data_IF_748163527408
#
_entry.id   IF_748163527408
#
_cell.length_a   1.000
_cell.length_b   1.000
_cell.length_c   1.000
_cell.angle_alpha   90.00
_cell.angle_beta   90.00
_cell.angle_gamma   90.00
#
_symmetry.space_group_name_H-M   'P 1'
#
loop_
_entity.id
_entity.type
_entity.pdbx_description
1 polymer ?
#
# COMPACT_ATOMS: atom_id res chain seq x y z
N UNK A 1 -28.08 87.23 -55.70
CA UNK A 1 -28.81 87.40 -56.51
C UNK A 1 -28.61 85.68 -56.68
N UNK A 2 -29.66 84.81 -56.88
CA UNK A 2 -31.00 84.66 -56.41
C UNK A 2 -31.54 83.21 -56.03
N UNK A 3 -31.64 82.79 -54.80
CA UNK A 3 -32.98 82.56 -54.47
C UNK A 3 -33.79 81.60 -55.58
N UNK A 4 -33.97 80.27 -54.66
CA UNK A 4 -35.55 79.54 -54.63
C UNK A 4 -35.35 78.68 -56.06
N UNK A 5 -36.08 77.56 -55.56
CA UNK A 5 -37.04 76.90 -54.76
C UNK A 5 -37.27 75.07 -55.72
N UNK A 6 -37.40 73.78 -55.11
CA UNK A 6 -38.50 73.81 -54.18
C UNK A 6 -38.38 72.23 -53.76
N UNK A 7 -37.96 71.54 -52.55
CA UNK A 7 -38.52 70.20 -52.12
C UNK A 7 -38.41 68.77 -52.50
N UNK A 8 -38.63 68.02 -52.03
CA UNK A 8 -38.21 67.38 -50.49
C UNK A 8 -38.44 65.58 -49.98
N UNK A 9 -38.11 65.26 -49.60
CA UNK A 9 -38.13 64.27 -48.67
C UNK A 9 -36.57 63.71 -48.37
N UNK A 10 -36.05 63.84 -47.22
CA UNK A 10 -36.18 63.15 -45.72
C UNK A 10 -36.57 61.68 -45.65
N UNK A 11 -36.02 61.39 -44.42
CA UNK A 11 -35.36 61.65 -43.54
C UNK A 11 -34.31 60.60 -42.82
N UNK A 12 -33.25 60.97 -42.65
CA UNK A 12 -31.90 60.84 -41.46
C UNK A 12 -31.56 59.22 -41.09
N UNK A 13 -29.98 59.14 -40.30
CA UNK A 13 -29.04 60.19 -40.13
C UNK A 13 -27.74 59.66 -40.37
N UNK A 14 -26.62 60.02 -40.11
CA UNK A 14 -25.22 59.42 -39.73
C UNK A 14 -25.33 59.16 -38.55
N UNK A 15 -24.26 57.68 -38.07
CA UNK A 15 -23.11 57.89 -37.47
C UNK A 15 -22.63 56.48 -36.92
N UNK A 16 -21.72 55.64 -36.88
CA UNK A 16 -20.32 56.14 -36.92
C UNK A 16 -18.87 55.03 -37.19
N UNK A 17 -17.81 55.83 -37.80
CA UNK A 17 -16.58 54.92 -37.53
C UNK A 17 -16.63 53.79 -38.05
N UNK A 18 -16.14 53.16 -39.24
CA UNK A 18 -15.27 51.72 -38.72
C UNK A 18 -13.90 51.80 -40.05
N UNK A 19 -12.79 52.02 -39.13
CA UNK A 19 -11.31 52.25 -39.95
C UNK A 19 -10.98 50.60 -40.43
N UNK A 20 -10.22 50.09 -41.59
CA UNK A 20 -9.90 48.88 -41.53
C UNK A 20 -8.70 48.28 -41.07
N UNK A 21 -8.54 47.63 -40.58
CA UNK A 21 -7.07 46.89 -39.84
C UNK A 21 -6.80 45.54 -40.54
N UNK A 22 -5.66 45.83 -41.44
CA UNK A 22 -5.01 44.57 -41.78
C UNK A 22 -4.63 43.53 -40.46
N UNK A 23 -4.54 42.39 -40.97
CA UNK A 23 -3.81 41.30 -40.81
C UNK A 23 -2.22 41.53 -39.65
N UNK A 24 -1.74 41.66 -38.37
CA UNK A 24 -1.13 41.07 -37.21
C UNK A 24 -1.22 39.73 -37.15
N UNK A 25 -0.95 39.02 -37.78
CA UNK A 25 -0.46 37.58 -37.82
C UNK A 25 0.31 37.77 -36.07
N UNK A 26 -0.31 37.14 -34.99
CA UNK A 26 0.66 36.89 -34.00
C UNK A 26 1.56 35.89 -33.67
N UNK A 27 2.65 35.73 -33.70
CA UNK A 27 3.61 34.79 -33.37
C UNK A 27 3.12 33.88 -32.15
N UNK A 28 2.51 32.98 -32.13
CA UNK A 28 2.40 32.23 -31.33
C UNK A 28 3.69 31.85 -30.15
N UNK A 29 3.40 32.05 -28.96
CA UNK A 29 5.19 31.45 -28.50
C UNK A 29 5.27 30.01 -28.90
N UNK A 30 6.40 29.49 -29.68
CA UNK A 30 6.56 27.89 -29.26
C UNK A 30 6.86 27.57 -28.06
N UNK A 31 6.59 26.51 -27.25
CA UNK A 31 6.64 25.84 -26.54
C UNK A 31 7.68 25.69 -25.64
N UNK A 32 8.52 26.64 -24.87
CA UNK A 32 9.74 26.91 -24.45
C UNK A 32 10.60 25.46 -24.29
N UNK A 33 11.55 24.77 -24.98
CA UNK A 33 11.47 23.12 -24.38
C UNK A 33 12.17 23.91 -22.84
N UNK A 34 12.11 22.91 -22.22
CA UNK A 34 12.55 23.13 -20.04
C UNK A 34 13.75 22.82 -20.56
N UNK A 35 14.65 24.24 -19.38
CA UNK A 35 16.10 23.90 -19.66
C UNK A 35 16.68 22.51 -18.97
N UNK A 36 17.80 22.19 -19.69
CA UNK A 36 18.23 21.15 -19.55
C UNK A 36 18.83 20.32 -17.94
N UNK A 37 18.87 21.37 -17.39
CA UNK A 37 19.35 21.26 -15.69
C UNK A 37 18.17 20.95 -15.22
N UNK A 38 16.61 21.16 -15.42
CA UNK A 38 15.05 21.09 -14.88
C UNK A 38 15.33 19.32 -15.52
N UNK A 39 15.31 18.85 -16.14
CA UNK A 39 15.43 17.49 -17.11
C UNK A 39 16.27 16.42 -15.98
N UNK A 40 17.73 16.84 -16.01
CA UNK A 40 18.37 16.27 -15.39
C UNK A 40 18.47 16.46 -13.71
N UNK A 41 18.07 17.40 -13.14
CA UNK A 41 17.29 17.26 -11.63
C UNK A 41 16.26 16.45 -11.30
N UNK A 42 15.59 16.64 -12.29
CA UNK A 42 13.91 15.87 -12.78
C UNK A 42 14.43 13.72 -12.41
N UNK A 43 15.85 13.56 -13.48
CA UNK A 43 16.06 12.32 -13.82
C UNK A 43 16.88 12.11 -12.54
N UNK A 44 18.01 12.63 -11.99
CA UNK A 44 18.39 12.85 -10.79
C UNK A 44 17.72 11.92 -9.49
N UNK A 45 16.57 12.76 -9.10
CA UNK A 45 15.79 12.86 -8.21
C UNK A 45 14.65 10.93 -8.76
N UNK A 46 14.50 11.17 -9.70
CA UNK A 46 13.91 9.84 -10.13
C UNK A 46 14.65 8.23 -9.82
N UNK A 47 16.11 8.81 -10.37
CA UNK A 47 17.12 7.50 -10.01
C UNK A 47 17.69 7.67 -8.48
N UNK A 48 17.55 8.11 -7.92
CA UNK A 48 17.81 8.07 -6.67
C UNK A 48 17.10 7.28 -5.81
N UNK A 49 14.96 8.10 -6.05
CA UNK A 49 13.92 7.05 -5.18
C UNK A 49 13.89 6.39 -6.13
N UNK A 50 14.32 5.35 -6.58
CA UNK A 50 14.16 4.35 -7.11
C UNK A 50 15.37 3.34 -6.90
N UNK A 51 16.88 3.57 -6.74
CA UNK A 51 17.55 3.00 -6.53
C UNK A 51 17.25 2.79 -4.82
N UNK A 52 16.71 4.21 -4.02
CA UNK A 52 16.27 3.92 -2.49
C UNK A 52 15.64 2.71 -2.55
N UNK A 53 14.61 2.55 -2.66
CA UNK A 53 13.17 1.62 -3.48
C UNK A 53 13.42 0.20 -3.52
N UNK A 54 14.49 0.37 -4.52
CA UNK A 54 15.30 -1.27 -4.49
C UNK A 54 16.38 -1.73 -3.38
N UNK A 55 16.88 -0.63 -2.64
CA UNK A 55 17.89 -0.63 -1.93
C UNK A 55 16.87 -1.30 -0.49
N UNK A 56 15.88 -0.47 -0.09
CA UNK A 56 14.83 -0.61 1.11
C UNK A 56 14.34 -2.21 0.96
N UNK A 57 13.77 -2.35 0.04
CA UNK A 57 13.25 -3.77 -0.97
C UNK A 57 14.27 -5.05 -0.12
N UNK A 58 15.68 -4.92 -0.80
CA UNK A 58 16.22 -6.17 -0.88
C UNK A 58 16.76 -5.97 1.08
N UNK A 59 17.16 -4.67 1.47
CA UNK A 59 17.29 -4.85 2.94
C UNK A 59 16.23 -5.52 3.86
N UNK A 60 15.25 -5.36 3.50
CA UNK A 60 14.05 -6.17 4.47
C UNK A 60 14.61 -7.46 3.95
N UNK A 61 14.54 -8.06 3.00
CA UNK A 61 15.06 -9.07 2.60
C UNK A 61 16.03 -9.78 3.21
N UNK A 62 16.96 -9.51 3.23
CA UNK A 62 18.43 -9.46 4.23
C UNK A 62 18.34 -9.71 5.17
N UNK A 63 17.29 -8.20 5.73
CA UNK A 63 16.66 -8.50 7.68
C UNK A 63 16.27 -10.05 7.77
N UNK A 64 15.12 -10.47 7.17
CA UNK A 64 14.40 -11.23 7.15
C UNK A 64 15.25 -12.84 6.98
N UNK A 65 16.14 -12.85 5.97
CA UNK A 65 16.99 -13.89 5.77
C UNK A 65 17.91 -13.82 7.25
N UNK A 66 18.62 -13.05 7.98
CA UNK A 66 19.22 -13.04 8.89
C UNK A 66 18.50 -13.21 10.40
N UNK A 67 17.33 -12.70 10.21
CA UNK A 67 16.78 -13.44 11.61
C UNK A 67 16.15 -14.19 11.65
N UNK A 68 15.58 -14.99 11.02
CA UNK A 68 15.57 -16.27 10.38
C UNK A 68 16.46 -17.39 10.67
N UNK A 69 17.67 -17.11 10.03
CA UNK A 69 19.03 -17.52 10.06
C UNK A 69 18.75 -18.31 11.67
N UNK A 70 19.61 -16.91 12.10
CA UNK A 70 19.83 -16.99 13.66
C UNK A 70 18.59 -17.60 14.44
N UNK A 71 17.39 -16.92 14.30
CA UNK A 71 16.27 -17.69 15.65
C UNK A 71 16.45 -18.88 15.43
N UNK A 72 16.49 -19.58 14.40
CA UNK A 72 16.17 -21.25 14.06
C UNK A 72 17.33 -21.90 13.85
N UNK A 73 18.79 -21.42 14.21
CA UNK A 73 20.05 -21.62 13.57
C UNK A 73 19.97 -22.44 12.18
N UNK A 74 19.59 -21.96 11.34
CA UNK A 74 18.90 -23.17 10.43
C UNK A 74 19.71 -23.49 9.20
N UNK A 75 20.62 -23.30 8.84
CA UNK A 75 21.71 -23.74 7.86
C UNK A 75 22.33 -25.42 8.84
N UNK A 76 22.30 -24.82 9.97
CA UNK A 76 22.83 -26.46 10.95
C UNK A 76 22.32 -27.31 11.24
N UNK A 77 20.61 -27.26 10.89
CA UNK A 77 19.90 -28.09 11.31
C UNK A 77 19.75 -29.25 10.44
N UNK A 78 18.99 -30.66 10.21
CA UNK A 78 18.89 -31.53 9.14
C UNK A 78 17.42 -31.47 8.77
N UNK A 79 17.12 -32.09 7.70
CA UNK A 79 15.99 -31.77 6.98
C UNK A 79 14.72 -31.99 7.61
N UNK A 80 14.46 -32.71 8.49
CA UNK A 80 13.38 -33.07 9.14
C UNK A 80 13.47 -31.89 10.62
N UNK A 81 14.35 -32.01 11.18
CA UNK A 81 14.61 -30.59 12.04
C UNK A 81 13.85 -29.03 11.77
N UNK A 82 14.61 -28.36 10.34
CA UNK A 82 14.06 -27.45 9.72
C UNK A 82 12.56 -27.28 9.23
N UNK A 83 12.36 -28.56 8.88
CA UNK A 83 10.64 -28.68 8.90
C UNK A 83 9.69 -28.87 9.85
N UNK A 84 9.91 -29.02 10.95
CA UNK A 84 9.68 -29.08 12.50
C UNK A 84 9.55 -27.40 12.64
N UNK A 85 9.98 -26.24 12.28
CA UNK A 85 10.05 -25.11 12.38
C UNK A 85 8.97 -24.67 11.97
N UNK A 86 8.20 -25.04 10.81
CA UNK A 86 6.81 -24.62 10.69
C UNK A 86 5.89 -25.13 11.33
N UNK A 87 5.42 -24.57 12.36
CA UNK A 87 3.78 -24.85 13.10
C UNK A 87 2.34 -24.81 12.67
N UNK A 88 1.42 -25.13 13.51
CA UNK A 88 0.34 -24.83 12.36
C UNK A 88 -0.12 -24.82 11.15
N UNK A 89 -1.12 -24.48 11.00
CA UNK A 89 -1.37 -23.93 9.40
C UNK A 89 0.20 -23.96 8.33
N UNK A 90 1.10 -23.26 8.86
CA UNK A 90 2.21 -23.18 8.18
C UNK A 90 2.85 -24.43 7.77
N UNK A 91 3.15 -25.63 8.51
CA UNK A 91 3.12 -26.66 8.24
C UNK A 91 2.23 -27.76 7.22
N UNK A 92 1.27 -27.40 7.49
CA UNK A 92 0.31 -27.86 6.64
C UNK A 92 0.33 -27.36 5.08
N UNK A 93 0.50 -25.85 5.02
CA UNK A 93 0.97 -25.42 3.51
C UNK A 93 2.44 -26.36 3.31
N UNK A 94 3.13 -26.30 3.77
CA UNK A 94 4.21 -27.16 3.52
C UNK A 94 4.77 -28.05 3.49
N UNK A 95 3.76 -28.89 4.22
CA UNK A 95 3.64 -30.45 3.88
C UNK A 95 2.73 -31.09 2.04
N UNK A 96 1.74 -29.58 1.77
CA UNK A 96 1.34 -30.06 0.60
C UNK A 96 2.09 -29.55 -0.51
N UNK A 97 3.14 -28.50 -0.38
CA UNK A 97 4.12 -28.25 -1.59
C UNK A 97 5.09 -29.43 -1.45
N UNK A 98 5.51 -30.24 -0.36
CA UNK A 98 6.19 -31.71 -0.64
C UNK A 98 5.30 -32.35 -1.11
N UNK A 99 4.19 -32.82 -0.91
CA UNK A 99 3.67 -33.91 -1.96
C UNK A 99 3.38 -33.25 -3.25
N UNK A 100 3.30 -32.38 -3.89
CA UNK A 100 3.61 -31.65 -5.42
C UNK A 100 4.51 -32.44 -5.33
N UNK A 101 6.16 -31.93 -4.86
CA UNK A 101 7.20 -32.13 -5.74
C UNK A 101 7.66 -33.66 -5.74
N UNK A 102 6.96 -34.82 -4.38
CA UNK A 102 7.31 -36.13 -4.86
C UNK A 102 6.18 -36.41 -5.60
N UNK A 103 4.96 -35.98 -6.39
CA UNK A 103 3.86 -36.40 -7.28
C UNK A 103 4.75 -36.61 -8.54
N UNK A 104 4.12 -37.72 -9.23
CA UNK A 104 5.12 -38.34 -10.51
C UNK A 104 4.81 -37.44 -11.79
N UNK A 105 4.14 -36.57 -11.88
CA UNK A 105 3.49 -35.66 -12.51
C UNK A 105 2.35 -34.47 -11.65
N UNK A 106 2.73 -32.98 -12.15
CA UNK A 106 1.67 -31.99 -11.44
C UNK A 106 0.71 -31.89 -11.89
N UNK A 107 -0.06 -32.71 -13.20
CA UNK A 107 -1.17 -33.08 -12.85
C UNK A 107 -1.85 -34.12 -11.73
N UNK A 108 -1.18 -35.23 -11.27
CA UNK A 108 -1.09 -36.38 -10.47
C UNK A 108 -1.15 -35.77 -9.11
N UNK A 109 -0.37 -34.61 -9.27
CA UNK A 109 -0.24 -34.24 -7.78
C UNK A 109 -1.62 -32.97 -7.35
N UNK A 110 -1.99 -32.46 -8.45
CA UNK A 110 -3.06 -31.61 -8.26
C UNK A 110 -4.64 -32.71 -8.06
N UNK A 111 -4.67 -34.20 -8.92
CA UNK A 111 -5.70 -35.04 -8.67
C UNK A 111 -5.43 -35.51 -6.88
N UNK A 112 -4.28 -35.76 -6.77
CA UNK A 112 -4.46 -36.45 -5.51
C UNK A 112 -4.45 -35.06 -4.37
N UNK A 113 -4.27 -33.64 -4.59
CA UNK A 113 -4.65 -32.76 -3.22
C UNK A 113 -5.79 -32.28 -3.41
N UNK A 114 -6.77 -32.78 -4.77
CA UNK A 114 -8.21 -32.32 -4.55
C UNK A 114 -9.12 -33.64 -4.55
N UNK A 115 -8.31 -34.73 -4.51
CA UNK A 115 -9.07 -35.84 -3.77
C UNK A 115 -8.21 -36.14 -2.76
N UNK A 116 -8.03 -35.71 -1.61
CA UNK A 116 -7.12 -35.88 -0.75
C UNK A 116 -7.85 -36.30 0.32
N UNK A 117 -7.67 -37.66 0.96
CA UNK A 117 -8.60 -38.27 2.26
C UNK A 117 -7.17 -38.49 3.22
N UNK A 118 -6.31 -37.59 3.36
CA UNK A 118 -4.98 -37.95 4.30
C UNK A 118 -5.46 -37.12 5.34
N UNK A 119 -5.73 -36.10 5.46
CA UNK A 119 -5.78 -34.33 6.48
C UNK A 119 -7.08 -34.56 7.35
N UNK A 120 -8.21 -35.06 6.53
CA UNK A 120 -9.50 -35.18 7.46
C UNK A 120 -9.98 -36.84 7.12
N UNK A 121 -9.83 -37.27 8.96
CA UNK A 121 -10.39 -38.83 8.69
C UNK A 121 -11.64 -38.74 8.34
N UNK A 122 -12.02 -40.29 7.19
CA UNK A 122 -13.11 -40.74 6.79
C UNK A 122 -13.97 -39.40 6.12
N UNK A 123 -12.79 -38.52 5.28
CA UNK A 123 -13.71 -37.59 5.18
C UNK A 123 -12.18 -37.02 3.46
N UNK A 124 -13.18 -37.16 2.12
CA UNK A 124 -12.18 -37.10 1.38
C UNK A 124 -12.40 -35.13 0.91
N UNK A 125 -11.46 -34.11 0.74
CA UNK A 125 -11.33 -32.93 0.74
C UNK A 125 -10.32 -32.50 -0.45
N UNK A 126 -11.45 -31.72 -1.20
CA UNK A 126 -10.32 -30.68 -1.80
C UNK A 126 -9.69 -29.49 -1.47
N UNK A 127 -8.65 -30.14 -0.97
CA UNK A 127 -7.48 -29.36 -0.16
C UNK A 127 -6.77 -28.00 -1.17
N UNK A 128 -6.97 -28.37 -2.23
CA UNK A 128 -6.39 -27.17 -3.24
C UNK A 128 -7.42 -26.14 -3.00
N UNK A 129 -9.34 -26.15 -3.45
CA UNK A 129 -10.07 -25.19 -3.02
C UNK A 129 -10.04 -25.02 -1.72
N UNK A 130 -10.02 -25.74 -0.75
CA UNK A 130 -10.58 -25.62 0.34
C UNK A 130 -9.63 -24.63 1.65
N UNK A 131 -7.94 -25.34 1.22
CA UNK A 131 -6.73 -24.27 1.70
C UNK A 131 -6.07 -23.15 1.03
N UNK A 132 -7.10 -23.09 -0.28
CA UNK A 132 -6.28 -22.16 -1.18
C UNK A 132 -4.89 -22.47 -2.01
N UNK A 133 -4.36 -23.72 -1.86
CA UNK A 133 -2.95 -24.57 -2.67
C UNK A 133 -2.55 -23.10 -3.78
N UNK A 134 -3.09 -22.60 -4.07
CA UNK A 134 -2.36 -21.62 -5.61
C UNK A 134 -0.67 -21.47 -5.16
N UNK A 135 -0.62 -20.93 -3.94
CA UNK A 135 0.99 -20.81 -4.21
C UNK A 135 2.06 -21.51 -3.46
N UNK A 136 1.39 -22.99 -3.40
CA UNK A 136 1.82 -24.22 -3.25
C UNK A 136 1.80 -24.66 -4.50
N UNK A 137 0.94 -24.67 -5.49
CA UNK A 137 1.29 -24.84 -6.77
C UNK A 137 1.90 -24.67 -7.43
N UNK A 138 2.01 -23.00 -7.43
CA UNK A 138 2.79 -22.42 -8.37
C UNK A 138 4.53 -22.29 -8.16
N UNK A 139 4.82 -22.60 -6.48
CA UNK A 139 5.98 -23.03 -5.84
C UNK A 139 6.39 -24.19 -6.50
N UNK A 140 5.97 -25.03 -6.29
CA UNK A 140 6.23 -26.37 -7.09
C UNK A 140 6.28 -26.16 -8.70
N UNK A 141 5.85 -25.61 -9.72
CA UNK A 141 5.78 -25.36 -10.71
C UNK A 141 7.06 -24.47 -11.38
N UNK A 142 7.71 -23.38 -10.46
CA UNK A 142 9.01 -22.98 -10.28
C UNK A 142 10.16 -23.90 -9.96
N UNK A 143 9.85 -24.47 -9.06
CA UNK A 143 11.22 -25.23 -8.54
C UNK A 143 11.77 -25.86 -9.62
N UNK A 144 10.86 -27.04 -10.46
CA UNK A 144 11.08 -27.67 -11.40
C UNK A 144 11.47 -26.98 -12.53
N UNK A 145 10.55 -25.68 -12.89
CA UNK A 145 10.81 -24.96 -13.84
C UNK A 145 12.26 -23.96 -13.72
N UNK A 146 12.51 -23.42 -12.54
CA UNK A 146 13.86 -23.10 -12.66
C UNK A 146 15.03 -24.04 -12.50
N UNK A 147 14.59 -25.49 -12.50
CA UNK A 147 15.88 -26.54 -12.36
C UNK A 147 16.64 -26.50 -10.86
N UNK A 148 16.00 -25.82 -9.88
CA UNK A 148 16.23 -25.70 -8.31
C UNK A 148 16.24 -26.84 -7.62
N UNK A 149 15.69 -27.86 -8.22
CA UNK A 149 15.55 -29.16 -7.63
C UNK A 149 17.23 -29.98 -7.71
N UNK A 150 17.98 -29.90 -8.63
CA UNK A 150 19.34 -30.08 -8.25
C UNK A 150 20.54 -29.33 -7.48
N UNK A 151 20.29 -27.92 -6.61
CA UNK A 151 20.91 -26.80 -6.84
C UNK A 151 20.89 -26.84 -5.15
N UNK A 152 19.31 -26.53 -4.51
CA UNK A 152 18.53 -25.95 -3.55
C UNK A 152 17.55 -26.76 -2.89
N UNK A 153 17.58 -27.20 -1.57
CA UNK A 153 17.04 -28.11 -1.05
C UNK A 153 15.19 -27.44 -1.18
N UNK A 154 14.12 -27.81 -0.99
CA UNK A 154 12.73 -27.33 -1.04
C UNK A 154 12.32 -26.48 -0.14
N UNK A 155 13.06 -26.75 0.95
CA UNK A 155 12.82 -25.74 2.08
C UNK A 155 12.90 -24.77 1.76
N UNK A 156 14.49 -24.02 1.47
CA UNK A 156 15.09 -23.06 1.19
C UNK A 156 14.34 -21.94 -0.36
N UNK A 157 13.88 -22.68 -1.19
CA UNK A 157 13.35 -22.47 -2.27
C UNK A 157 11.81 -21.51 -1.94
N UNK A 158 11.59 -22.54 -0.89
CA UNK A 158 10.08 -21.46 -0.86
C UNK A 158 9.64 -20.79 0.65
N UNK A 159 10.70 -20.93 1.26
CA UNK A 159 11.00 -19.55 2.36
C UNK A 159 11.74 -18.26 1.50
N UNK A 160 13.23 -18.51 0.26
CA UNK A 160 12.92 -17.47 -0.39
C UNK A 160 12.22 -16.79 -1.22
N UNK A 161 11.10 -17.48 -1.93
CA UNK A 161 9.74 -16.92 -2.49
C UNK A 161 9.25 -15.90 -1.56
N UNK A 162 9.01 -16.25 -0.54
CA UNK A 162 8.03 -15.49 0.57
C UNK A 162 8.94 -14.82 1.29
N UNK A 163 10.18 -14.57 1.57
CA UNK A 163 11.04 -13.24 1.51
C UNK A 163 10.93 -12.35 0.18
N UNK A 164 11.07 -12.72 -1.05
CA UNK A 164 11.78 -11.89 -2.07
C UNK A 164 10.25 -11.35 -2.37
N UNK A 165 9.19 -12.15 -1.70
CA UNK A 165 7.50 -10.91 -1.90
C UNK A 165 7.23 -10.17 -0.60
N UNK A 166 8.14 -9.73 0.82
CA UNK A 166 7.89 -9.14 1.32
C UNK A 166 8.82 -8.29 0.79
N UNK A 167 10.27 -8.96 0.29
CA UNK A 167 11.06 -7.23 -0.39
C UNK A 167 10.09 -6.61 -1.29
N UNK A 168 9.56 -6.90 -2.18
CA UNK A 168 7.79 -6.50 -2.88
C UNK A 168 7.21 -5.82 -2.23
N UNK A 169 6.62 -6.23 -1.43
CA UNK A 169 6.01 -5.55 -0.69
C UNK A 169 6.34 -4.22 0.24
N UNK A 170 6.96 -4.25 0.48
CA UNK A 170 8.12 -3.19 1.14
C UNK A 170 8.16 -2.31 0.11
N UNK A 171 8.88 -2.25 -0.98
CA UNK A 171 8.79 -1.23 -1.94
C UNK A 171 7.89 -0.52 -2.86
N UNK A 172 6.74 -1.55 -2.89
CA UNK A 172 5.60 -1.33 -3.02
C UNK A 172 4.78 -0.41 -1.92
N UNK A 173 4.79 -0.41 -0.65
CA UNK A 173 4.67 1.12 -0.22
C UNK A 173 5.37 2.14 -0.11
N UNK A 174 6.75 1.95 -0.37
CA UNK A 174 7.80 2.72 -0.35
C UNK A 174 7.13 3.76 -1.39
N UNK A 175 6.96 2.87 -2.50
CA UNK A 175 6.45 3.72 -4.20
C UNK A 175 5.30 4.67 -3.94
N UNK A 176 4.42 3.94 -3.16
CA UNK A 176 2.94 4.49 -2.82
C UNK A 176 2.95 5.91 -2.26
N UNK A 177 3.89 6.10 -0.88
CA UNK A 177 4.03 7.43 -0.33
C UNK A 177 5.00 7.95 -0.81
N UNK A 178 5.75 7.61 -1.41
CA UNK A 178 6.83 8.43 -2.59
C UNK A 178 5.60 9.29 -3.78
N UNK A 179 4.76 8.39 -4.12
CA UNK A 179 3.52 8.76 -5.34
C UNK A 179 3.12 10.15 -4.31
N UNK A 180 2.51 9.67 -3.21
CA UNK A 180 1.37 10.19 -2.97
C UNK A 180 2.53 12.40 -2.38
N UNK A 181 3.25 11.40 -1.94
CA UNK A 181 3.83 12.70 -1.22
C UNK A 181 4.95 13.73 -2.82
N UNK A 182 5.69 13.45 -3.46
CA UNK A 182 6.59 13.73 -4.24
C UNK A 182 8.14 13.28 -3.81
N UNK A 183 8.58 13.04 -2.95
CA UNK A 183 9.66 12.95 -2.13
C UNK A 183 9.81 11.24 -1.89
N UNK A 184 10.91 10.87 -2.20
CA UNK A 184 11.67 9.71 -2.02
C UNK A 184 11.60 9.39 -0.24
N UNK A 185 12.35 10.39 0.30
CA UNK A 185 12.49 10.47 1.46
C UNK A 185 11.17 10.08 2.61
N UNK A 186 9.65 10.13 2.12
CA UNK A 186 8.57 9.64 2.11
C UNK A 186 8.56 8.01 2.34
N UNK A 187 8.88 7.55 1.26
CA UNK A 187 9.86 6.02 0.85
C UNK A 187 10.17 5.30 2.65
N UNK A 188 11.13 5.82 2.34
CA UNK A 188 11.96 5.86 3.66
C UNK A 188 11.28 5.73 4.55
N UNK A 189 11.13 6.64 5.47
CA UNK A 189 9.95 6.78 6.60
C UNK A 189 9.26 6.09 6.48
N UNK A 190 8.27 5.38 5.30
CA UNK A 190 7.56 4.04 5.68
C UNK A 190 8.31 3.24 6.08
N UNK A 191 9.22 2.81 5.12
CA UNK A 191 9.90 1.57 5.81
C UNK A 191 10.43 2.07 7.25
N UNK A 192 11.44 3.16 7.49
CA UNK A 192 11.93 2.62 9.03
C UNK A 192 10.15 2.53 10.08
N UNK A 193 9.32 3.01 9.88
CA UNK A 193 7.88 2.78 10.60
C UNK A 193 7.79 0.98 10.66
N UNK A 194 7.95 0.80 9.67
CA UNK A 194 7.35 -0.45 9.37
C UNK A 194 8.27 -1.35 9.50
N UNK A 195 9.45 -1.50 9.81
CA UNK A 195 10.84 -2.27 10.69
C UNK A 195 10.58 -1.98 11.72
N UNK A 196 10.11 -1.06 12.57
CA UNK A 196 10.01 -0.48 13.79
C UNK A 196 8.92 -1.32 14.85
N UNK A 197 7.91 -1.23 14.03
CA UNK A 197 6.86 -1.67 14.45
C UNK A 197 6.34 -3.64 13.51
N UNK A 198 7.34 -4.17 13.10
CA UNK A 198 7.17 -5.44 12.44
C UNK A 198 6.33 -6.37 13.18
N UNK A 199 6.09 -6.39 14.63
CA UNK A 199 5.53 -7.19 15.31
C UNK A 199 3.69 -6.88 15.13
N UNK A 200 3.55 -5.60 14.43
CA UNK A 200 2.08 -5.31 14.35
C UNK A 200 1.76 -5.35 12.84
N UNK A 201 2.98 -5.03 12.21
CA UNK A 201 3.15 -4.90 10.38
C UNK A 201 2.93 -6.47 9.57
N UNK A 202 3.87 -7.00 10.19
CA UNK A 202 3.73 -8.72 9.46
C UNK A 202 3.74 -9.91 10.26
N UNK A 203 3.27 -10.89 10.48
CA UNK A 203 3.54 -12.31 11.15
C UNK A 203 4.64 -12.95 10.60
N UNK A 204 4.87 -12.90 9.55
CA UNK A 204 6.25 -13.31 9.06
C UNK A 204 7.50 -13.99 9.69
N UNK A 205 7.54 -13.68 10.90
CA UNK A 205 8.80 -13.43 11.94
C UNK A 205 8.51 -14.46 12.76
N UNK A 206 7.12 -15.37 12.83
CA UNK A 206 6.29 -16.59 13.65
C UNK A 206 5.75 -17.33 12.64
N UNK A 207 5.26 -17.49 11.15
CA UNK A 207 4.85 -18.42 10.74
C UNK A 207 5.22 -17.46 9.28
N UNK A 208 6.06 -18.35 8.51
CA UNK A 208 6.67 -17.83 7.39
C UNK A 208 5.40 -18.28 5.75
N UNK A 209 4.93 -19.64 6.09
CA UNK A 209 3.46 -20.02 4.56
C UNK A 209 2.62 -19.17 5.31
N UNK A 210 1.93 -18.80 6.04
CA UNK A 210 0.81 -17.95 6.27
C UNK A 210 -0.06 -17.07 4.50
N UNK A 211 -1.18 -17.39 4.41
CA UNK A 211 -1.49 -16.92 3.33
C UNK A 211 -1.48 -15.46 2.96
N UNK A 212 -1.49 -14.78 4.31
CA UNK A 212 -0.98 -13.10 4.61
C UNK A 212 0.14 -12.84 3.69
N UNK A 213 1.11 -12.97 3.89
CA UNK A 213 2.57 -12.85 3.16
C UNK A 213 2.67 -12.99 1.90
N UNK A 214 1.87 -14.22 1.61
CA UNK A 214 1.77 -14.11 -0.10
C UNK A 214 0.64 -13.06 -1.00
N UNK A 215 -0.83 -12.89 0.09
CA UNK A 215 -1.46 -11.82 -0.82
C UNK A 215 -1.49 -10.24 -0.53
N UNK A 216 -0.70 -9.77 0.95
CA UNK A 216 -0.57 -8.71 1.33
C UNK A 216 1.09 -7.85 0.22
N UNK A 217 1.66 -8.19 -0.57
CA UNK A 217 2.67 -8.30 -1.32
C UNK A 217 1.88 -7.76 -2.55
N UNK A 218 0.94 -8.63 -3.37
CA UNK A 218 -0.02 -8.20 -4.26
C UNK A 218 -1.25 -6.91 -4.10
N UNK A 219 -1.54 -6.77 -2.66
CA UNK A 219 -2.75 -5.81 -2.43
C UNK A 219 -1.94 -4.38 -2.41
N UNK A 220 -0.68 -4.20 -1.73
CA UNK A 220 -0.04 -3.21 -1.58
C UNK A 220 0.81 -2.83 -3.20
N UNK A 221 0.83 -3.74 -4.10
CA UNK A 221 1.53 -3.65 -5.66
C UNK A 221 -0.13 -2.89 -5.92
N UNK A 222 -1.36 -3.48 -6.19
CA UNK A 222 -2.47 -3.01 -6.68
C UNK A 222 -2.74 -1.24 -6.06
N UNK A 223 -2.95 -1.30 -5.15
CA UNK A 223 -2.60 0.24 -3.96
C UNK A 223 -1.96 1.29 -4.95
N UNK A 224 -0.22 0.43 -5.24
CA UNK A 224 0.63 1.76 -5.33
C UNK A 224 0.07 1.91 -7.09
N UNK A 225 -0.08 1.00 -8.01
CA UNK A 225 -0.50 1.36 -9.13
C UNK A 225 -1.88 2.04 -9.25
N UNK A 226 -2.76 1.73 -8.32
CA UNK A 226 -4.31 2.76 -8.10
C UNK A 226 -3.84 4.01 -7.92
N UNK A 227 -2.88 4.24 -6.82
CA UNK A 227 -2.62 5.61 -6.83
C UNK A 227 -1.86 6.40 -7.82
N UNK A 228 -0.53 5.44 -8.47
CA UNK A 228 -0.04 6.43 -9.73
C UNK A 228 -1.23 6.62 -11.08
N UNK A 229 -1.90 5.70 -11.01
CA UNK A 229 -3.45 6.18 -11.78
C UNK A 229 -3.94 7.65 -11.78
N UNK A 230 -4.32 7.54 -9.94
CA UNK A 230 -5.50 8.76 -9.87
C UNK A 230 -4.44 10.27 -10.27
N UNK A 231 -2.94 10.05 -9.42
CA UNK A 231 -2.40 11.19 -9.83
C UNK A 231 -2.14 11.65 -11.08
N UNK A 232 -2.11 10.47 -11.71
CA UNK A 232 -1.55 10.92 -13.47
C UNK A 232 -2.79 11.11 -14.03
N UNK A 233 -4.17 10.67 -13.67
CA UNK A 233 -5.82 11.07 -14.15
C UNK A 233 -5.54 12.96 -13.89
N UNK A 234 -4.91 13.22 -13.18
CA UNK A 234 -4.94 14.98 -12.82
C UNK A 234 -4.23 15.58 -13.97
N UNK A 235 -3.17 15.00 -14.50
CA UNK A 235 -1.80 15.86 -15.15
C UNK A 235 -2.78 15.38 -16.33
N UNK A 236 -3.66 14.32 -16.87
CA UNK A 236 -3.90 13.99 -18.36
C UNK A 236 -4.68 15.24 -18.39
N UNK A 237 -5.63 15.31 -17.76
CA UNK A 237 -7.08 16.16 -17.56
C UNK A 237 -7.13 17.66 -17.60
N UNK A 238 -5.43 18.12 -17.28
CA UNK A 238 -4.88 19.75 -17.74
C UNK A 238 -4.76 19.46 -18.85
N UNK A 239 -4.40 18.38 -20.17
CA UNK A 239 -3.60 18.66 -21.22
C UNK A 239 -4.53 18.03 -21.86
N UNK A 240 -5.87 17.36 -21.83
CA UNK A 240 -6.55 16.50 -22.31
C UNK A 240 -7.89 17.58 -23.49
N UNK A 241 -7.69 18.31 -23.43
CA UNK A 241 -8.22 19.71 -24.56
C UNK A 241 -7.05 19.58 -26.00
N UNK A 242 -6.12 18.57 -26.04
CA UNK A 242 -5.54 17.98 -26.94
C UNK A 242 -5.58 16.86 -27.33
N UNK A 243 -6.32 16.14 -28.32
CA UNK A 243 -6.17 15.19 -28.90
C UNK A 243 -6.88 13.76 -28.26
N UNK A 244 -8.55 13.60 -28.05
CA UNK A 244 -8.88 12.29 -28.15
C UNK A 244 -8.75 11.59 -29.25
N UNK A 245 -7.81 9.96 -29.35
CA UNK A 245 -7.99 9.69 -30.05
C UNK A 245 -7.04 8.55 -30.60
N UNK A 246 -6.58 7.82 -29.84
CA UNK A 246 -5.44 6.86 -29.60
C UNK A 246 -5.72 5.22 -28.61
N UNK A 247 -5.53 4.40 -29.47
CA UNK A 247 -5.59 2.76 -29.14
C UNK A 247 -5.16 3.01 -27.72
N UNK A 248 -4.01 3.63 -27.22
CA UNK A 248 -3.56 3.36 -25.92
C UNK A 248 -4.44 3.95 -24.89
N UNK A 249 -5.32 4.84 -25.16
CA UNK A 249 -6.44 5.31 -24.44
C UNK A 249 -7.52 4.24 -24.09
N UNK A 250 -7.57 3.78 -25.13
CA UNK A 250 -8.65 2.11 -24.87
C UNK A 250 -8.27 1.67 -24.24
N UNK A 251 -6.92 0.87 -24.35
CA UNK A 251 -6.09 -0.23 -23.40
C UNK A 251 -6.08 0.44 -22.21
N UNK A 252 -5.45 1.70 -21.67
CA UNK A 252 -5.39 2.30 -20.74
C UNK A 252 -6.89 2.11 -20.30
N UNK A 253 -8.12 2.11 -20.55
CA UNK A 253 -9.32 2.28 -20.27
C UNK A 253 -9.88 0.52 -19.39
N UNK A 254 -8.65 -0.45 -19.99
CA UNK A 254 -9.24 -1.47 -19.92
C UNK A 254 -8.61 -2.00 -18.59
N UNK A 255 -7.68 -1.61 -18.49
CA UNK A 255 -6.38 -1.19 -17.09
C UNK A 255 -7.19 -0.83 -16.16
N UNK A 256 -7.76 0.58 -16.65
CA UNK A 256 -8.76 1.15 -15.09
C UNK A 256 -9.42 0.80 -14.74
N UNK A 257 -10.18 -0.23 -15.46
CA UNK A 257 -11.13 -1.26 -15.13
C UNK A 257 -11.03 -2.63 -14.42
N UNK A 258 -10.46 -3.47 -15.01
CA UNK A 258 -9.53 -3.97 -14.57
C UNK A 258 -8.96 -3.84 -12.87
N UNK A 259 -8.05 -2.71 -12.86
CA UNK A 259 -7.46 -2.44 -12.09
C UNK A 259 -8.51 -1.67 -10.85
N UNK A 260 -9.76 -1.62 -11.11
CA UNK A 260 -10.35 -1.14 -10.11
C UNK A 260 -11.44 -2.09 -9.58
N UNK A 261 -11.98 -3.00 -10.60
CA UNK A 261 -12.34 -4.39 -10.47
C UNK A 261 -11.70 -4.89 -9.22
N UNK A 262 -10.11 -5.74 -9.73
CA UNK A 262 -9.45 -6.25 -8.46
C UNK A 262 -9.21 -5.81 -7.46
N UNK A 263 -9.38 -4.43 -7.00
CA UNK A 263 -9.06 -3.52 -5.61
C UNK A 263 -10.11 -4.95 -4.78
N UNK A 264 -11.68 -4.81 -4.82
CA UNK A 264 -12.30 -5.29 -4.20
C UNK A 264 -12.46 -6.94 -4.18
N UNK A 265 -12.05 -7.23 -5.28
CA UNK A 265 -11.86 -8.75 -5.63
C UNK A 265 -10.37 -9.40 -4.03
N UNK A 266 -9.46 -8.13 -4.46
CA UNK A 266 -8.46 -9.06 -3.79
C UNK A 266 -8.89 -8.80 -1.85
N UNK A 267 -9.62 -7.57 -1.77
CA UNK A 267 -9.97 -7.45 -0.43
C UNK A 267 -10.97 -8.53 0.19
N UNK A 268 -11.59 -9.22 -1.16
CA UNK A 268 -12.79 -10.23 -0.58
C UNK A 268 -11.84 -11.84 -0.70
N UNK A 269 -11.11 -11.50 -1.33
CA UNK A 269 -9.94 -12.67 -0.78
C UNK A 269 -9.40 -12.88 -0.14
N UNK A 270 -8.51 -11.63 0.85
CA UNK A 270 -7.99 -11.35 1.83
C UNK A 270 -8.78 -11.27 2.88
N UNK A 271 -9.79 -11.18 3.09
CA UNK A 271 -10.80 -11.26 4.07
C UNK A 271 -11.45 -12.78 4.33
N UNK A 272 -11.35 -13.71 3.17
CA UNK A 272 -11.60 -15.15 3.21
C UNK A 272 -10.10 -15.58 3.47
N UNK A 273 -9.33 -15.10 3.76
CA UNK A 273 -7.86 -15.69 3.74
C UNK A 273 -7.41 -15.01 5.68
N UNK A 274 -8.53 -14.28 5.83
CA UNK A 274 -7.94 -14.01 7.43
C UNK A 274 -9.14 -15.14 8.17
N UNK A 275 -10.42 -15.64 7.63
CA UNK A 275 -11.17 -16.00 8.00
C UNK A 275 -11.64 -17.26 7.55
N UNK A 276 -11.50 -18.60 8.44
CA UNK A 276 -11.50 -20.16 7.69
C UNK A 276 -12.28 -20.74 6.50
N UNK A 277 -12.05 -20.75 5.34
CA UNK A 277 -13.06 -21.26 4.15
C UNK A 277 -14.04 -21.68 4.49
N UNK A 278 -14.60 -22.54 5.23
CA UNK A 278 -15.60 -23.64 5.25
C UNK A 278 -17.06 -22.85 5.56
N UNK A 279 -17.59 -21.81 6.13
CA UNK A 279 -18.65 -21.61 6.53
C UNK A 279 -18.80 -20.17 5.86
N UNK A 280 -18.77 -19.86 4.48
CA UNK A 280 -18.92 -17.88 4.23
C UNK A 280 -20.36 -17.31 4.65
N UNK A 281 -21.09 -18.94 4.45
CA UNK A 281 -22.57 -18.44 5.29
C UNK A 281 -22.74 -18.28 6.74
N UNK A 282 -21.27 -18.42 7.45
CA UNK A 282 -21.69 -18.01 8.55
C UNK A 282 -20.52 -16.48 8.97
N UNK A 283 -20.02 -16.23 7.96
CA UNK A 283 -19.41 -14.90 8.42
C UNK A 283 -20.52 -13.75 8.36
N UNK A 284 -21.26 -13.44 8.27
CA UNK A 284 -22.66 -12.60 8.56
C UNK A 284 -22.90 -13.02 10.02
N UNK A 285 -23.03 -14.08 10.53
CA UNK A 285 -23.83 -14.51 11.37
C UNK A 285 -22.23 -14.03 13.03
N UNK A 286 -21.49 -14.39 12.19
CA UNK A 286 -20.32 -14.42 13.30
C UNK A 286 -20.18 -12.76 13.58
N UNK A 287 -20.40 -12.21 12.51
CA UNK A 287 -20.59 -10.44 12.95
C UNK A 287 -21.89 -10.00 13.60
N UNK A 288 -23.08 -10.44 13.14
CA UNK A 288 -24.39 -10.34 13.84
C UNK A 288 -24.11 -10.35 15.78
N UNK A 289 -23.63 -11.83 15.56
CA UNK A 289 -23.68 -12.33 16.67
C UNK A 289 -22.29 -11.28 17.86
N UNK A 290 -21.20 -10.87 17.07
CA UNK A 290 -19.98 -10.03 18.12
C UNK A 290 -20.48 -8.69 18.36
N UNK A 291 -21.46 -8.40 17.30
CA UNK A 291 -21.75 -6.83 17.32
C UNK A 291 -23.05 -6.96 18.42
N UNK A 292 -23.97 -8.11 18.53
CA UNK A 292 -25.03 -8.18 19.67
C UNK A 292 -26.53 -8.07 18.75
N UNK A 293 -26.36 -8.39 17.76
CA UNK A 293 -27.33 -8.66 16.89
C UNK A 293 -28.03 -9.60 16.87
N UNK A 294 -27.33 -10.66 17.26
CA UNK A 294 -28.18 -12.23 16.88
C UNK A 294 -27.34 -12.83 18.21
N UNK A 295 -27.94 -13.93 18.66
CA UNK A 295 -27.59 -14.96 19.97
C UNK A 295 -27.42 -16.12 19.27
N UNK A 296 -26.04 -16.75 19.37
CA UNK A 296 -26.02 -18.54 18.95
C UNK A 296 -25.67 -19.35 20.30
N UNK A 297 -26.65 -20.73 19.94
CA UNK A 297 -25.77 -21.74 20.73
C UNK A 297 -25.06 -22.78 19.56
N UNK A 298 -24.73 -22.04 18.27
CA UNK A 298 -23.60 -23.20 17.60
C UNK A 298 -21.94 -23.31 17.93
N UNK A 299 -21.58 -24.03 18.90
CA UNK A 299 -20.59 -24.00 19.06
C UNK A 299 -19.42 -23.63 18.13
N UNK A 300 -19.30 -24.24 16.91
CA UNK A 300 -17.92 -23.55 15.60
C UNK A 300 -18.26 -21.41 16.04
N UNK A 301 -19.25 -21.50 15.95
CA UNK A 301 -19.10 -19.81 15.95
C UNK A 301 -18.91 -19.08 17.89
N UNK A 302 -19.36 -19.83 18.75
CA UNK A 302 -18.56 -19.04 19.72
C UNK A 302 -17.70 -19.73 20.06
N UNK A 303 -17.16 -20.66 19.31
CA UNK A 303 -15.21 -21.09 19.68
C UNK A 303 -14.67 -19.66 18.55
N UNK A 304 -14.94 -19.62 17.49
CA UNK A 304 -14.10 -18.65 16.31
C UNK A 304 -14.45 -17.23 17.13
N UNK A 305 -15.54 -16.80 17.97
CA UNK A 305 -15.69 -15.59 19.34
C UNK A 305 -14.38 -15.52 20.13
N UNK A 306 -13.67 -16.94 20.76
CA UNK A 306 -12.63 -16.87 21.43
C UNK A 306 -11.63 -17.03 20.84
N UNK A 307 -11.53 -17.19 19.68
CA UNK A 307 -10.26 -17.02 18.82
C UNK A 307 -9.30 -15.93 18.85
N UNK A 308 -8.35 -15.65 19.11
CA UNK A 308 -7.60 -14.46 19.66
C UNK A 308 -7.32 -13.35 18.17
N UNK A 309 -7.28 -14.26 17.27
CA UNK A 309 -7.18 -13.47 16.00
C UNK A 309 -8.25 -12.85 15.33
N UNK A 310 -9.57 -13.07 16.00
CA UNK A 310 -10.95 -12.90 15.74
C UNK A 310 -11.34 -11.97 16.99
N UNK A 311 -10.27 -11.69 17.90
CA UNK A 311 -11.01 -10.63 18.85
C UNK A 311 -10.74 -8.89 18.41
N UNK A 312 -10.69 -8.04 19.35
CA UNK A 312 -10.67 -6.94 19.22
C UNK A 312 -8.81 -6.25 19.75
N UNK A 313 -8.38 -5.61 19.08
CA UNK A 313 -6.68 -5.68 19.41
C UNK A 313 -6.75 -4.81 21.10
N UNK A 314 -5.60 -5.43 21.35
CA UNK A 314 -5.08 -5.12 23.14
C UNK A 314 -4.52 -3.74 23.16
N UNK A 315 -4.84 -3.03 24.30
CA UNK A 315 -4.25 -2.17 24.67
C UNK A 315 -2.59 -1.56 24.37
N UNK A 316 -1.45 -3.08 24.28
CA UNK A 316 -0.44 -3.00 23.90
C UNK A 316 -0.09 -2.36 22.50
N UNK A 317 -1.19 -2.70 21.96
CA UNK A 317 -1.19 -2.73 20.38
C UNK A 317 -1.44 -0.84 20.18
N UNK A 318 -1.85 -0.41 20.54
CA UNK A 318 -2.02 1.40 20.40
C UNK A 318 -0.77 1.80 21.06
N UNK A 319 -0.50 1.28 22.13
CA UNK A 319 0.87 1.73 23.02
C UNK A 319 2.56 1.67 22.51
N UNK A 320 2.31 0.61 21.98
CA UNK A 320 3.82 0.62 20.52
C UNK A 320 3.42 1.75 19.71
N UNK A 321 2.55 1.43 18.84
CA UNK A 321 2.38 2.55 17.74
C UNK A 321 2.29 3.93 18.87
N UNK A 322 2.25 4.23 19.46
CA UNK A 322 2.06 5.52 20.38
C UNK A 322 3.46 5.55 20.60
N UNK A 323 4.72 4.86 21.15
CA UNK A 323 5.72 4.80 21.42
C UNK A 323 7.33 5.08 20.10
N UNK A 324 6.31 4.21 19.25
CA UNK A 324 7.04 4.46 17.78
C UNK A 324 6.85 6.03 16.90
N UNK A 325 5.99 6.63 17.91
CA UNK A 325 5.71 8.02 17.53
C UNK A 325 4.21 7.81 16.29
N UNK A 326 4.25 6.68 15.70
CA UNK A 326 3.77 6.33 14.45
C UNK A 326 1.68 6.83 14.56
N UNK A 327 1.33 6.01 15.52
CA UNK A 327 -0.33 6.33 16.03
C UNK A 327 -0.59 8.19 16.21
N UNK A 328 0.62 8.48 16.90
CA UNK A 328 -0.17 10.43 16.98
C UNK A 328 0.41 10.93 15.62
N UNK A 329 1.22 10.70 14.77
CA UNK A 329 1.54 11.53 13.21
C UNK A 329 0.55 10.81 12.55
N UNK A 330 -0.38 9.25 12.12
CA UNK A 330 -1.02 9.01 11.55
C UNK A 330 -2.42 9.66 11.76
N UNK A 331 -3.16 9.70 12.97
CA UNK A 331 -4.27 10.69 13.44
C UNK A 331 -3.98 12.09 12.91
N UNK A 332 -2.71 12.71 13.63
CA UNK A 332 -2.64 14.05 12.93
C UNK A 332 -3.31 14.12 11.68
N UNK A 333 -2.26 13.51 10.65
CA UNK A 333 -2.93 13.27 9.12
C UNK A 333 -3.71 12.90 8.41
N UNK A 334 -4.57 12.55 9.27
CA UNK A 334 -6.04 11.63 9.32
C UNK A 334 -7.22 12.87 9.58
N UNK A 335 -6.75 13.24 10.15
CA UNK A 335 -7.58 14.75 10.85
C UNK A 335 -7.32 15.76 9.37
N UNK A 336 -6.36 15.90 9.42
CA UNK A 336 -6.04 16.89 8.91
C UNK A 336 -6.56 16.70 6.69
N UNK A 337 -6.56 15.39 6.26
CA UNK A 337 -6.93 15.17 5.36
C UNK A 337 -8.49 14.97 4.94
N UNK A 338 -9.04 14.49 6.61
CA UNK A 338 -10.63 14.26 6.98
C UNK A 338 -11.44 16.23 6.80
N UNK A 339 -10.72 16.88 7.54
CA UNK A 339 -11.07 18.56 7.30
C UNK A 339 -10.89 19.33 6.10
N UNK A 340 -9.78 18.61 5.26
CA UNK A 340 -9.79 19.19 3.86
C UNK A 340 -10.30 18.75 3.03
N UNK A 341 -11.23 17.47 3.05
CA UNK A 341 -12.00 16.87 2.05
C UNK A 341 -13.25 17.08 2.38
N UNK A 342 -13.80 17.68 3.75
CA UNK A 342 -15.42 18.03 4.12
C UNK A 342 -15.37 19.89 3.91
N UNK A 343 -13.92 20.54 3.43
CA UNK A 343 -14.10 21.77 3.08
C UNK A 343 -13.56 21.89 1.70
N UNK A 344 -13.64 20.57 0.68
CA UNK A 344 -13.57 20.61 0.02
C UNK A 344 -15.41 20.27 -1.01
N UNK A 345 -16.24 19.23 -0.07
CA UNK A 345 -17.26 19.28 -0.44
C UNK A 345 -18.31 20.41 -0.19
N UNK A 346 -18.16 20.60 0.52
CA UNK A 346 -18.59 21.86 1.06
C UNK A 346 -18.82 23.15 -0.14
N UNK A 347 -17.78 23.04 0.11
CA UNK A 347 -17.56 24.47 -1.43
C UNK A 347 -18.51 23.80 -2.24
N UNK A 348 -17.78 22.99 -2.84
CA UNK A 348 -18.48 22.20 -4.20
C UNK A 348 -20.16 21.62 -3.96
N UNK A 349 -20.79 21.49 -2.48
CA UNK A 349 -22.48 21.72 -2.46
C UNK A 349 -22.43 23.43 -2.59
N UNK A 350 -22.03 24.38 -2.37
CA UNK A 350 -22.21 25.55 -2.14
C UNK A 350 -21.94 26.41 -3.56
N UNK A 351 -21.66 25.96 -4.29
CA UNK A 351 -21.39 26.23 -5.84
C UNK A 351 -20.27 27.21 -6.17
N UNK A 352 -19.11 27.19 -5.15
CA UNK A 352 -18.45 27.99 -5.61
C UNK A 352 -17.61 27.19 -6.51
N UNK A 353 -16.89 28.06 -8.02
CA UNK A 353 -15.91 27.57 -8.80
C UNK A 353 -14.77 27.26 -8.00
N UNK A 354 -14.55 26.20 -9.18
CA UNK A 354 -13.22 25.20 -8.52
C UNK A 354 -12.22 25.90 -9.91
N UNK A 355 -11.19 26.26 -9.33
CA UNK A 355 -9.61 26.74 -10.05
C UNK A 355 -9.34 25.34 -10.65
N UNK A 356 -9.65 25.54 -12.07
CA UNK A 356 -8.97 24.03 -13.02
C UNK A 356 -7.81 23.38 -12.67
N UNK A 357 -6.44 24.86 -12.42
CA UNK A 357 -5.17 24.31 -11.52
C UNK A 357 -4.93 24.81 -10.71
N UNK A 358 -5.16 23.45 -9.51
CA UNK A 358 -4.46 23.94 -8.35
C UNK A 358 -3.17 24.17 -7.78
N UNK A 359 -2.58 25.25 -7.16
CA UNK A 359 -1.22 25.54 -6.79
C UNK A 359 -1.01 25.14 -5.75
N UNK A 360 0.10 24.90 -5.52
CA UNK A 360 1.09 24.38 -3.69
C UNK A 360 0.19 25.70 -2.95
N UNK A 361 0.23 26.85 -3.69
CA UNK A 361 -0.41 28.31 -2.68
C UNK A 361 -1.68 27.94 -2.53
N UNK A 362 -2.57 27.05 -2.64
CA UNK A 362 -3.66 26.67 -3.14
C UNK A 362 -4.39 25.94 -1.21
N UNK A 363 -3.19 25.12 -1.23
CA UNK A 363 -3.35 24.18 0.43
C UNK A 363 -4.50 23.68 0.04
N UNK A 364 -4.82 22.49 -0.49
CA UNK A 364 -5.97 21.70 -0.68
C UNK A 364 -5.84 20.66 -0.78
N UNK A 365 -5.07 19.88 -0.17
CA UNK A 365 -5.01 18.44 -0.04
C UNK A 365 -6.04 17.47 -0.44
N UNK A 366 -6.85 17.72 0.56
CA UNK A 366 -8.46 17.14 0.40
C UNK A 366 -9.39 17.10 -1.00
N UNK A 367 -8.27 18.00 -1.82
CA UNK A 367 -8.99 18.21 -3.50
C UNK A 367 -8.41 16.38 -4.79
N UNK A 368 -7.23 16.37 -3.93
CA UNK A 368 -6.76 15.20 -4.62
C UNK A 368 -7.22 13.91 -5.10
N UNK A 369 -7.65 12.92 -5.71
CA UNK A 369 -8.21 11.53 -5.94
C UNK A 369 -7.50 10.73 -5.31
N UNK A 370 -6.57 10.94 -5.82
CA UNK A 370 -5.82 9.62 -5.03
C UNK A 370 -5.34 9.65 -3.15
N UNK A 371 -6.03 11.17 -3.04
CA UNK A 371 -6.14 11.25 -1.34
C UNK A 371 -7.82 10.63 -0.76
N UNK A 372 -8.41 11.06 -1.79
CA UNK A 372 -9.52 10.64 -1.46
C UNK A 372 -10.06 9.15 -0.92
N UNK A 373 -9.29 8.53 -2.22
CA UNK A 373 -9.11 6.89 -1.41
C UNK A 373 -8.61 6.69 -1.24
N UNK A 374 -7.26 6.95 -0.05
CA UNK A 374 -6.44 6.53 0.80
C UNK A 374 -7.05 6.70 2.22
N UNK A 375 -7.93 8.14 2.17
CA UNK A 375 -8.91 8.51 3.53
C UNK A 375 -10.22 7.50 3.31
N UNK A 376 -10.68 6.96 2.62
CA UNK A 376 -11.80 6.44 2.73
C UNK A 376 -11.62 4.59 2.57
N UNK A 377 -10.37 4.44 2.48
CA UNK A 377 -10.01 2.96 2.45
C UNK A 377 -9.03 2.73 3.33
N UNK A 378 -8.23 4.13 4.51
CA UNK A 378 -7.64 3.90 5.94
C UNK A 378 -8.85 3.64 6.51
N UNK A 379 -9.92 4.85 6.79
CA UNK A 379 -11.33 4.66 7.64
C UNK A 379 -11.95 2.95 7.41
N UNK A 380 -11.85 2.34 5.96
CA UNK A 380 -12.87 0.93 6.24
C UNK A 380 -11.35 0.33 6.54
N UNK A 381 -10.58 0.43 6.65
CA UNK A 381 -9.18 -0.81 7.25
C UNK A 381 -9.33 -0.37 8.49
N UNK A 382 -9.04 0.59 8.73
CA UNK A 382 -9.39 0.50 10.55
C UNK A 382 -10.03 0.55 11.76
N UNK A 383 -11.61 0.75 10.80
CA UNK A 383 -12.77 0.54 11.33
C UNK A 383 -12.70 -0.89 11.86
N UNK A 384 -12.49 -1.80 10.47
CA UNK A 384 -12.45 -3.36 10.26
C UNK A 384 -10.94 -3.64 11.45
N UNK A 385 -10.00 -3.40 11.40
CA UNK A 385 -9.14 -3.61 12.09
C UNK A 385 -9.53 -3.58 13.44
N UNK A 386 -10.23 -2.11 14.26
CA UNK A 386 -11.03 -1.85 15.35
C UNK A 386 -11.54 -3.10 15.76
N UNK A 387 -12.11 -3.70 14.99
CA UNK A 387 -12.81 -5.14 15.65
C UNK A 387 -12.39 -6.47 15.53
N UNK A 388 -11.47 -6.55 14.13
CA UNK A 388 -10.97 -7.72 14.18
C UNK A 388 -9.12 -7.15 14.14
N UNK A 389 -8.41 -8.20 15.52
CA UNK A 389 -7.02 -8.19 15.64
C UNK A 389 -6.07 -8.79 14.49
N UNK A 390 -6.70 -9.66 13.32
CA UNK A 390 -5.67 -10.26 12.53
C UNK A 390 -5.80 -9.54 11.80
N UNK A 391 -6.79 -7.93 11.41
CA UNK A 391 -6.64 -6.93 10.32
C UNK A 391 -5.79 -5.71 10.82
N UNK A 392 -5.15 -5.94 11.66
CA UNK A 392 -4.22 -5.02 12.11
C UNK A 392 -2.85 -5.12 11.13
N UNK A 393 -2.38 -6.48 11.04
CA UNK A 393 -1.43 -6.63 9.78
C UNK A 393 -1.86 -6.44 7.84
N UNK A 394 -3.11 -5.90 8.07
CA UNK A 394 -3.45 -5.18 6.76
C UNK A 394 -3.15 -3.74 6.91
N UNK A 395 -3.67 -3.12 8.13
CA UNK A 395 -4.17 -2.03 8.24
C UNK A 395 -2.35 -1.37 9.08
N UNK A 396 -1.87 -1.60 9.51
CA UNK A 396 -0.62 -0.95 10.13
C UNK A 396 -0.01 -0.40 9.31
N UNK A 397 0.85 -1.38 8.04
CA UNK A 397 1.60 -1.44 6.99
C UNK A 397 0.63 0.28 6.41
N UNK A 398 0.02 0.21 5.98
CA UNK A 398 -1.37 1.49 5.80
C UNK A 398 -0.99 2.63 6.28
N UNK A 399 -0.92 2.87 7.75
CA UNK A 399 -0.61 3.78 8.58
C UNK A 399 0.63 4.19 8.33
N UNK A 400 1.65 3.53 8.40
CA UNK A 400 3.04 3.43 7.56
C UNK A 400 3.42 4.57 7.19
N UNK A 401 2.70 4.20 5.50
CA UNK A 401 2.66 4.33 4.71
C UNK A 401 1.80 6.30 4.52
N UNK A 402 0.91 5.81 5.33
CA UNK A 402 -0.01 7.42 5.25
C UNK A 402 0.59 8.24 6.38
N UNK A 403 0.99 7.87 7.59
CA UNK A 403 1.92 8.89 8.13
C UNK A 403 2.99 9.34 7.72
N UNK A 404 3.81 9.07 7.04
CA UNK A 404 4.98 9.13 6.55
C UNK A 404 4.94 10.35 5.31
N UNK A 405 3.89 9.74 4.11
CA UNK A 405 3.20 10.38 3.31
C UNK A 405 2.46 12.10 3.92
N UNK A 406 1.99 11.98 5.02
CA UNK A 406 1.75 13.15 5.30
C UNK A 406 2.48 14.07 5.73
N UNK A 407 3.31 13.71 6.90
CA UNK A 407 4.99 14.61 7.48
C UNK A 407 5.98 14.52 5.93
N UNK A 408 5.55 13.91 5.17
CA UNK A 408 6.35 14.16 4.11
C UNK A 408 5.76 14.91 2.84
N UNK A 409 4.77 15.44 2.90
CA UNK A 409 3.81 16.19 1.82
C UNK A 409 4.29 17.64 2.41
N UNK A 410 4.61 18.67 1.51
CA UNK A 410 4.71 20.10 1.50
C UNK A 410 3.16 21.01 1.38
N UNK A 411 2.24 19.89 0.43
CA UNK A 411 0.97 20.30 0.28
C UNK A 411 -0.11 20.09 1.72
N UNK A 412 0.57 19.00 2.61
CA UNK A 412 0.01 18.82 3.92
C UNK A 412 0.07 20.11 4.97
N UNK A 413 1.46 20.73 4.86
CA UNK A 413 2.04 21.95 6.10
C UNK A 413 1.46 23.20 4.89
N UNK A 414 1.41 22.80 3.79
CA UNK A 414 0.55 24.67 3.21
C UNK A 414 -1.22 24.21 3.53
N UNK A 415 -1.33 23.38 3.88
CA UNK A 415 -2.69 23.34 4.24
C UNK A 415 -2.84 23.60 5.72
N UNK A 416 -2.49 23.14 6.70
CA UNK A 416 -2.24 23.37 8.34
C UNK A 416 -1.55 24.61 8.51
N UNK A 417 -0.66 25.09 7.89
CA UNK A 417 -0.33 26.41 8.04
C UNK A 417 -1.07 27.81 7.47
N UNK A 418 -2.03 27.00 6.54
CA UNK A 418 -2.99 28.03 6.35
C UNK A 418 -4.22 28.23 7.25
N UNK A 419 -4.77 26.92 8.01
CA UNK A 419 -5.49 27.09 9.10
C UNK A 419 -4.92 27.65 10.77
N UNK A 420 -3.60 27.48 11.15
CA UNK A 420 -3.15 28.50 11.85
C UNK A 420 -2.84 29.69 11.72
N UNK A 421 -3.47 30.07 10.78
CA UNK A 421 -2.86 31.94 9.78
C UNK A 421 -1.94 32.20 10.03
N UNK A 422 -0.75 31.38 10.13
CA UNK A 422 -0.04 32.03 9.99
C UNK A 422 1.15 32.41 9.10
N UNK A 423 1.06 33.80 9.58
CA UNK A 423 1.81 34.96 8.44
C UNK A 423 3.42 35.24 8.55
N UNK A 424 3.79 34.20 8.00
CA UNK A 424 4.90 34.20 7.47
C UNK A 424 5.54 34.89 6.13
N UNK A 425 6.37 35.05 6.10
CA UNK A 425 7.03 35.48 4.92
C UNK A 425 6.56 34.96 3.46
N UNK A 426 7.58 33.84 3.59
CA UNK A 426 7.40 33.23 2.79
C UNK A 426 6.79 31.06 3.39
N UNK A 427 5.41 31.55 3.29
CA UNK A 427 4.78 29.79 3.70
C UNK A 427 4.92 28.37 2.56
N UNK A 428 5.16 28.75 1.40
CA UNK A 428 5.60 27.78 0.85
C UNK A 428 7.55 27.29 1.10
N UNK A 429 7.99 28.16 1.66
CA UNK A 429 9.67 27.55 1.34
C UNK A 429 9.55 27.55 3.57
N UNK A 430 8.93 27.50 4.13
CA UNK A 430 8.51 27.19 5.43
C UNK A 430 7.94 25.69 5.18
N UNK A 431 6.47 25.59 4.37
CA UNK A 431 6.30 24.49 3.87
C UNK A 431 7.44 23.19 3.33
N UNK A 432 8.44 23.80 2.84
CA UNK A 432 8.82 22.75 1.87
C UNK A 432 9.72 22.38 3.11
N UNK A 433 10.73 22.80 3.92
CA UNK A 433 11.68 23.02 4.95
C UNK A 433 11.48 22.07 6.44
N UNK A 434 9.79 22.50 6.48
CA UNK A 434 8.94 21.26 7.45
C UNK A 434 8.64 20.00 6.40
N UNK A 435 8.55 19.93 5.22
CA UNK A 435 8.26 18.63 4.92
C UNK A 435 10.08 18.08 4.47
N UNK A 436 10.75 18.28 4.50
CA UNK A 436 12.12 17.59 4.84
C UNK A 436 12.74 17.64 6.09
N UNK A 437 12.58 18.41 6.79
CA UNK A 437 13.43 18.56 8.30
C UNK A 437 12.55 17.71 9.20
N UNK A 438 11.07 17.71 9.38
CA UNK A 438 10.48 17.05 10.12
C UNK A 438 10.62 15.35 9.95
N UNK A 439 10.77 15.03 8.82
CA UNK A 439 11.12 13.46 8.47
C UNK A 439 12.02 13.33 9.02
N UNK A 440 13.47 14.30 8.68
CA UNK A 440 14.69 13.85 9.30
C UNK A 440 15.23 13.68 10.37
N UNK A 441 14.66 14.42 11.55
CA UNK A 441 14.32 14.68 12.63
C UNK A 441 13.83 13.29 13.41
N UNK A 442 13.02 12.88 12.84
CA UNK A 442 11.94 11.68 13.22
C UNK A 442 12.74 10.46 13.01
N UNK A 443 13.31 10.55 11.75
CA UNK A 443 14.27 9.64 11.16
C UNK A 443 15.32 9.59 12.00
N UNK A 444 16.42 9.95 12.38
CA UNK A 444 16.99 10.23 13.49
C UNK A 444 16.70 9.95 14.61
N UNK A 445 15.61 10.36 14.90
CA UNK A 445 15.21 9.75 16.60
C UNK A 445 15.23 8.25 16.51
N UNK A 446 14.21 7.71 15.33
CA UNK A 446 13.69 6.52 15.26
C UNK A 446 15.34 5.90 15.31
N UNK A 447 16.25 5.81 14.37
CA UNK A 447 17.32 5.52 14.25
C UNK A 447 18.17 4.99 15.87
N UNK A 448 18.23 6.60 16.25
CA UNK A 448 19.33 6.62 17.72
C UNK A 448 18.38 6.10 18.70
N UNK A 449 17.62 5.31 18.61
CA UNK A 449 16.17 4.53 19.70
C UNK A 449 16.27 3.16 19.56
N UNK A 450 15.49 2.85 18.25
CA UNK A 450 15.61 1.67 17.90
C UNK A 450 16.54 0.59 16.66
N UNK A 451 17.34 1.28 16.41
CA UNK A 451 18.38 0.41 15.53
C UNK A 451 19.30 0.22 16.81
N UNK A 452 19.76 0.49 17.86
CA UNK A 452 20.23 -0.61 19.05
C UNK A 452 19.68 -1.55 19.37
N UNK A 453 18.41 -1.44 19.49
CA UNK A 453 17.87 -2.23 20.10
C UNK A 453 17.03 -3.82 19.37
N UNK A 454 17.27 -3.59 18.19
CA UNK A 454 17.29 -4.44 16.58
C UNK A 454 18.48 -5.00 17.03
N UNK A 455 19.27 -4.35 16.82
CA UNK A 455 20.47 -5.28 16.82
C UNK A 455 20.95 -5.93 17.88
N UNK A 456 20.72 -5.78 18.87
CA UNK A 456 20.90 -5.77 20.21
C UNK A 456 20.11 -7.86 20.22
N UNK A 457 18.79 -7.31 19.93
CA UNK A 457 17.48 -8.20 19.56
C UNK A 457 18.36 -9.39 18.20
N UNK A 458 19.04 -8.95 17.14
CA UNK A 458 19.36 -10.14 16.55
C UNK A 458 20.77 -10.67 16.89
N UNK A 459 21.57 -10.20 17.72
CA UNK A 459 22.50 -11.13 18.38
C UNK A 459 22.39 -12.17 19.83
N UNK A 460 21.42 -11.52 20.27
CA UNK A 460 20.47 -12.35 21.83
C UNK A 460 19.61 -13.65 21.02
N UNK A 461 19.72 -13.42 19.85
CA UNK A 461 18.51 -14.61 18.96
C UNK A 461 19.65 -15.90 18.85
N UNK A 462 20.73 -15.43 18.67
CA UNK A 462 21.74 -16.12 18.59
C UNK A 462 22.56 -17.30 19.83
N UNK A 463 22.44 -16.58 20.47
CA UNK A 463 22.58 -17.12 22.27
C UNK A 463 21.51 -18.23 22.91
N UNK A 464 20.22 -18.19 22.48
CA UNK A 464 19.01 -18.84 22.73
C UNK A 464 19.47 -20.33 22.02
N UNK A 465 20.21 -21.01 21.40
CA UNK A 465 20.55 -21.89 20.96
C UNK A 465 22.20 -22.57 21.13
N UNK A 466 21.88 -22.69 22.22
CA UNK A 466 24.06 -22.86 23.02
C UNK A 466 23.41 -24.87 23.08
N UNK A 467 24.01 -25.40 21.85
CA UNK A 467 24.42 -26.86 21.74
C UNK A 467 24.54 -27.72 23.19
N UNK A 468 24.79 -27.22 24.02
CA UNK A 468 25.70 -27.73 25.22
C UNK A 468 24.09 -27.92 26.38
N UNK A 469 23.36 -26.56 26.24
CA UNK A 469 22.54 -26.49 26.88
C UNK A 469 21.12 -27.35 26.21
N UNK A 470 21.31 -27.98 25.09
CA UNK A 470 20.48 -28.57 24.50
C UNK A 470 20.30 -30.10 24.42
N UNK A 471 21.72 -30.47 24.62
CA UNK A 471 22.21 -31.94 25.09
C UNK A 471 22.24 -32.16 26.55
N UNK A 472 22.02 -30.92 27.26
CA UNK A 472 21.99 -31.51 28.39
C UNK A 472 20.51 -31.58 28.60
N UNK A 473 18.93 -31.34 27.61
CA UNK A 473 18.14 -31.66 28.13
C UNK A 473 17.38 -33.11 27.25
N UNK A 474 18.34 -33.52 26.56
CA UNK A 474 17.98 -34.90 25.92
C UNK A 474 18.30 -36.21 26.69
#
# INVERSE_FOLDING_TARGET
PSVELRQRNKTKSSESEEATKEDKITDAPLPQRAPKYVLFQRFAKIFIGCLAAVISGMMHVFYLSAYHERKFWFSNRQELEREITFQGDSAIYYSYYKDMLKAPSFERGIYELTHNNKTVSLKTINAVQQMCLYPELIASVLYQATGSSEMVEPVYFYIGIVFGLQGIYVTALFITSWIMSGTWLAGMLTVAWFLINRVDTTRIEYSIPLRENWALPYFACQVAALTGYLKSNLNTNAELNVKKGTFVAKVMMVIKFYLVCTLPVTLNLIMKMFIPHKENGHMLKFLEVKFGLNMTKNFTLNWLLCQESLQAPSQDFFLRLTQSSLLPFYVLVLIICLLSMTQVIFRRITGMSQKTAVTLEDGRIGGRPEIIYHVIHTILLGSLAMVIEGLKYVWTPYVCMLAAFGVCSPELWMTLLKWLRLRTVHPILLALILSMAVPTIIGLSLWKEFFPRLITELTELQEFYDPDTVELMT
#
